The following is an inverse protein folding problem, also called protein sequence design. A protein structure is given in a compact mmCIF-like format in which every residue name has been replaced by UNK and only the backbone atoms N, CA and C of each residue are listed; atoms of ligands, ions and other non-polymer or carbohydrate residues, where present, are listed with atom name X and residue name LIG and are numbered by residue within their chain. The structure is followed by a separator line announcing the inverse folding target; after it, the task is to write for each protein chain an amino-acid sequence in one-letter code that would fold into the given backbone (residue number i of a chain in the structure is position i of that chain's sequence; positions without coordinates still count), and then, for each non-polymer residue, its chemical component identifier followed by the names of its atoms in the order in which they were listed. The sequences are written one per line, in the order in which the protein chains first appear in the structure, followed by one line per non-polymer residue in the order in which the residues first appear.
data_IF_173863256592
#
_entry.id   IF_173863256592
#
_cell.length_a   1.000
_cell.length_b   1.000
_cell.length_c   1.000
_cell.angle_alpha   90.00
_cell.angle_beta   90.00
_cell.angle_gamma   90.00
#
_symmetry.space_group_name_H-M   'P 1'
#
loop_
_entity.id
_entity.type
_entity.pdbx_description
1 polymer ?
#
# COMPACT_ATOMS: atom_id res chain seq x y z
N UNK A 1 -44.38 44.52 32.34
CA UNK A 1 -44.34 44.65 30.80
C UNK A 1 -42.87 43.48 30.67
N UNK A 2 -43.27 42.91 29.53
CA UNK A 2 -42.35 41.98 28.45
C UNK A 2 -41.01 42.14 29.38
N UNK A 3 -40.62 40.79 29.33
CA UNK A 3 -40.25 39.44 29.38
C UNK A 3 -39.00 39.79 28.11
N UNK A 4 -37.90 39.40 28.45
CA UNK A 4 -37.16 38.04 28.36
C UNK A 4 -37.41 37.15 27.30
N UNK A 5 -36.16 37.49 26.29
CA UNK A 5 -35.44 36.90 25.18
C UNK A 5 -34.81 35.32 25.11
N UNK A 6 -35.10 34.45 25.08
CA UNK A 6 -34.84 32.85 25.17
C UNK A 6 -33.54 32.73 24.06
N UNK A 7 -32.60 31.75 24.42
CA UNK A 7 -31.54 31.78 24.00
C UNK A 7 -31.65 30.11 23.86
N UNK A 8 -32.26 29.99 22.33
CA UNK A 8 -32.09 28.45 21.71
C UNK A 8 -30.54 28.10 20.83
N UNK A 9 -29.94 27.11 21.54
CA UNK A 9 -28.79 27.07 21.86
C UNK A 9 -29.55 25.80 19.90
N UNK A 10 -28.58 25.85 18.89
CA UNK A 10 -28.17 25.61 17.64
C UNK A 10 -27.72 24.13 17.97
N UNK A 11 -28.23 22.67 17.37
CA UNK A 11 -27.58 21.65 17.60
C UNK A 11 -26.04 21.59 16.57
N UNK A 12 -25.19 20.71 17.31
CA UNK A 12 -24.23 20.23 16.79
C UNK A 12 -24.27 19.58 15.59
N UNK A 13 -23.48 20.24 14.31
CA UNK A 13 -23.87 19.34 12.84
C UNK A 13 -22.84 18.14 13.26
N UNK A 14 -21.76 18.34 14.16
CA UNK A 14 -20.59 17.22 14.00
C UNK A 14 -21.54 15.56 13.68
N UNK A 15 -22.83 15.90 15.01
CA UNK A 15 -23.49 14.28 15.52
C UNK A 15 -24.68 13.48 14.37
N UNK A 16 -24.83 14.52 13.10
CA UNK A 16 -25.56 13.88 12.03
C UNK A 16 -24.67 13.16 10.83
N UNK A 17 -23.40 12.96 11.02
CA UNK A 17 -22.47 12.39 9.78
C UNK A 17 -22.12 11.45 10.56
N UNK A 18 -21.64 11.11 11.31
CA UNK A 18 -21.03 9.85 12.43
C UNK A 18 -21.98 8.82 12.38
N UNK A 19 -23.41 8.91 11.72
CA UNK A 19 -24.47 8.05 11.56
C UNK A 19 -24.41 7.00 9.99
N UNK A 20 -23.70 8.37 9.03
CA UNK A 20 -23.89 7.70 7.54
C UNK A 20 -22.79 6.83 7.53
N UNK A 21 -21.47 7.05 7.92
CA UNK A 21 -20.46 6.00 7.92
C UNK A 21 -20.38 4.46 8.79
N UNK A 22 -21.57 4.81 10.19
CA UNK A 22 -21.77 3.29 10.54
C UNK A 22 -22.97 2.57 10.39
N UNK A 23 -23.08 2.44 9.46
CA UNK A 23 -24.36 1.29 9.34
C UNK A 23 -23.00 -0.20 9.09
N UNK A 24 -21.81 -0.26 10.38
CA UNK A 24 -21.37 -1.44 10.45
C UNK A 24 -22.29 -2.51 11.33
N UNK A 25 -22.65 -3.34 11.32
CA UNK A 25 -23.21 -4.09 12.36
C UNK A 25 -21.65 -4.57 13.02
N UNK A 26 -22.22 -4.18 14.51
CA UNK A 26 -21.11 -4.68 15.11
C UNK A 26 -21.53 -6.62 15.31
N UNK A 27 -20.87 -6.98 14.89
CA UNK A 27 -20.44 -8.38 15.03
C UNK A 27 -19.33 -8.61 15.94
N UNK A 28 -19.91 -8.88 17.69
CA UNK A 28 -19.25 -9.20 18.73
C UNK A 28 -19.13 -10.21 18.77
N UNK A 29 -17.67 -10.54 18.16
CA UNK A 29 -17.27 -11.63 18.70
C UNK A 29 -16.75 -11.87 20.24
N UNK A 30 -17.40 -12.47 20.87
CA UNK A 30 -17.50 -12.50 22.33
C UNK A 30 -16.11 -13.63 22.60
N UNK A 31 -14.69 -13.72 22.62
CA UNK A 31 -13.35 -14.60 23.07
C UNK A 31 -13.56 -14.11 24.40
N UNK A 32 -14.32 -14.81 25.47
CA UNK A 32 -14.15 -15.01 26.97
C UNK A 32 -12.72 -15.48 27.01
N UNK A 33 -12.00 -14.90 26.76
CA UNK A 33 -10.73 -15.92 27.96
C UNK A 33 -10.67 -15.68 28.99
N UNK A 34 -10.89 -16.78 29.82
CA UNK A 34 -10.67 -16.89 31.05
C UNK A 34 -8.97 -16.60 31.47
N UNK A 35 -8.61 -15.79 32.21
CA UNK A 35 -7.20 -15.78 32.66
C UNK A 35 -7.04 -17.15 33.59
N UNK A 36 -6.19 -17.87 33.17
CA UNK A 36 -5.19 -18.59 34.00
C UNK A 36 -4.16 -18.61 34.20
N UNK A 37 -3.90 -18.21 35.92
CA UNK A 37 -2.64 -17.67 36.42
C UNK A 37 -1.73 -18.92 36.53
N UNK A 38 -0.58 -19.09 35.89
CA UNK A 38 0.49 -20.14 36.36
C UNK A 38 0.92 -19.35 37.89
N UNK A 39 0.68 -20.34 38.69
CA UNK A 39 1.63 -19.88 39.84
C UNK A 39 2.82 -20.28 40.48
N UNK A 40 4.08 -19.70 40.99
CA UNK A 40 5.56 -19.76 40.91
C UNK A 40 5.77 -21.06 41.04
N UNK A 41 6.69 -21.68 40.43
CA UNK A 41 7.35 -23.09 41.12
C UNK A 41 8.43 -22.76 42.21
N UNK A 42 8.48 -23.68 42.93
CA UNK A 42 9.26 -24.06 44.56
C UNK A 42 10.03 -24.65 44.70
N UNK A 43 11.52 -24.47 44.52
CA UNK A 43 12.64 -24.96 44.32
C UNK A 43 13.12 -26.03 45.16
N UNK A 44 13.26 -27.15 44.37
CA UNK A 44 14.32 -28.42 45.21
C UNK A 44 15.28 -28.73 44.37
N UNK A 45 16.87 -29.05 45.19
CA UNK A 45 18.02 -29.19 44.60
C UNK A 45 17.86 -30.46 44.27
N UNK A 46 18.86 -30.86 43.09
CA UNK A 46 20.11 -31.74 43.57
C UNK A 46 20.75 -32.14 41.86
N UNK A 47 22.39 -32.14 42.76
CA UNK A 47 23.51 -33.05 42.35
C UNK A 47 23.89 -33.01 40.59
N UNK A 48 24.80 -32.51 40.54
CA UNK A 48 25.89 -32.92 38.80
C UNK A 48 26.07 -34.17 38.82
N UNK A 49 26.26 -34.61 37.55
CA UNK A 49 27.22 -35.73 36.96
C UNK A 49 27.49 -35.07 35.77
N UNK A 50 29.04 -34.88 35.61
CA UNK A 50 30.17 -34.71 34.69
C UNK A 50 30.02 -34.67 32.84
N UNK A 51 29.92 -34.13 32.04
CA UNK A 51 30.65 -34.30 30.24
C UNK A 51 30.63 -34.96 29.71
N UNK A 52 29.74 -34.46 28.45
CA UNK A 52 31.25 -34.47 26.96
C UNK A 52 30.68 -32.78 26.83
N UNK A 53 32.52 -32.60 26.37
CA UNK A 53 32.38 -31.10 25.42
C UNK A 53 31.12 -31.17 23.76
N UNK A 54 30.49 -30.56 24.26
CA UNK A 54 29.02 -30.00 23.35
C UNK A 54 29.54 -28.91 22.89
N UNK A 55 29.78 -28.71 21.17
CA UNK A 55 29.54 -27.23 20.51
C UNK A 55 28.59 -25.91 21.20
N UNK A 56 29.54 -25.43 21.59
CA UNK A 56 28.75 -24.02 21.63
C UNK A 56 27.55 -23.66 20.72
N UNK A 57 26.09 -24.05 20.19
CA UNK A 57 25.85 -22.99 19.09
C UNK A 57 25.40 -21.76 20.13
N UNK A 58 25.99 -20.85 19.91
CA UNK A 58 25.31 -19.43 20.30
C UNK A 58 24.15 -19.14 20.03
N UNK A 59 23.29 -19.07 21.11
CA UNK A 59 22.16 -18.57 20.55
C UNK A 59 22.32 -17.18 19.67
N UNK A 60 21.34 -17.33 18.40
CA UNK A 60 21.53 -16.38 17.49
C UNK A 60 21.01 -15.35 17.86
N UNK A 61 21.21 -14.10 17.88
CA UNK A 61 20.55 -13.05 18.57
C UNK A 61 20.69 -11.74 17.32
N UNK A 62 19.49 -11.48 17.67
CA UNK A 62 19.04 -10.24 16.74
C UNK A 62 18.67 -9.28 17.13
N UNK A 63 18.41 -7.66 16.37
CA UNK A 63 18.20 -6.54 17.17
C UNK A 63 16.72 -6.60 16.29
N UNK A 64 15.49 -5.91 16.64
CA UNK A 64 14.26 -5.45 16.43
C UNK A 64 13.89 -4.80 15.75
N UNK A 65 13.91 -4.54 14.69
CA UNK A 65 13.41 -3.40 14.03
C UNK A 65 12.07 -2.44 14.12
N UNK A 66 11.44 -2.68 15.65
CA UNK A 66 10.75 -1.98 16.11
C UNK A 66 10.86 -1.38 17.55
N UNK A 67 11.46 -2.25 17.95
CA UNK A 67 12.12 -1.33 19.96
C UNK A 67 13.41 -1.26 19.70
N UNK A 68 14.58 -1.41 18.88
CA UNK A 68 15.55 -1.50 19.19
C UNK A 68 16.64 -2.68 19.97
N UNK A 69 15.48 -3.03 20.61
CA UNK A 69 16.41 -4.32 21.72
C UNK A 69 17.15 -5.12 20.81
N UNK A 70 18.01 -5.93 21.72
CA UNK A 70 18.34 -7.15 21.12
C UNK A 70 17.94 -8.51 21.65
N UNK A 71 17.64 -9.35 20.87
CA UNK A 71 16.79 -10.34 21.30
C UNK A 71 17.42 -11.69 20.93
N UNK A 72 17.24 -12.56 21.99
CA UNK A 72 18.37 -14.07 21.69
C UNK A 72 17.06 -15.11 21.29
N UNK A 73 16.19 -14.77 21.43
CA UNK A 73 14.99 -15.62 20.82
C UNK A 73 14.75 -15.56 18.77
N UNK A 74 14.37 -16.60 18.46
CA UNK A 74 13.86 -16.52 16.99
C UNK A 74 13.25 -15.33 16.93
N UNK A 75 13.24 -14.42 15.43
CA UNK A 75 13.20 -13.67 15.21
C UNK A 75 11.72 -13.99 14.33
N UNK A 76 10.41 -12.92 14.01
CA UNK A 76 9.74 -13.03 12.98
C UNK A 76 9.69 -12.15 11.84
N UNK A 77 10.40 -12.76 10.80
CA UNK A 77 10.73 -11.55 10.01
C UNK A 77 9.04 -11.21 9.15
N UNK A 78 8.91 -10.05 9.22
CA UNK A 78 8.41 -9.20 7.84
C UNK A 78 8.99 -8.24 7.40
N UNK A 79 7.99 -9.37 6.05
CA UNK A 79 9.31 -7.99 4.56
C UNK A 79 10.50 -8.26 4.53
N UNK A 80 11.38 -9.01 5.32
CA UNK A 80 12.84 -8.53 5.43
C UNK A 80 13.12 -8.19 6.83
N UNK A 81 11.97 -8.03 7.38
CA UNK A 81 12.82 -6.83 9.30
C UNK A 81 12.68 -7.82 10.08
N UNK A 82 13.72 -8.10 11.07
CA UNK A 82 13.17 -8.70 12.24
C UNK A 82 12.50 -8.49 13.11
N UNK A 83 11.52 -8.81 13.61
CA UNK A 83 10.93 -8.35 14.52
C UNK A 83 10.71 -9.38 15.85
N UNK A 84 10.46 -9.06 17.45
CA UNK A 84 10.45 -9.52 18.68
C UNK A 84 8.58 -9.66 18.42
N UNK A 85 9.46 -11.19 19.27
CA UNK A 85 7.16 -11.67 19.80
C UNK A 85 6.70 -10.56 20.16
N UNK A 86 7.21 -9.75 21.09
CA UNK A 86 6.31 -8.47 21.65
C UNK A 86 6.01 -7.61 21.18
N UNK A 87 7.12 -7.19 20.26
CA UNK A 87 6.19 -6.12 19.28
C UNK A 87 5.21 -6.70 18.19
N UNK A 88 5.49 -7.93 17.70
CA UNK A 88 4.89 -8.72 16.99
C UNK A 88 3.28 -8.61 17.57
N UNK A 89 3.31 -9.28 18.95
CA UNK A 89 2.20 -9.62 19.61
C UNK A 89 1.25 -7.97 20.04
N UNK A 90 1.77 -6.65 19.97
CA UNK A 90 1.29 -6.24 20.45
C UNK A 90 1.08 -4.77 19.74
N UNK A 91 2.03 -5.14 18.31
CA UNK A 91 1.56 -4.19 17.04
C UNK A 91 1.38 -4.43 15.86
N UNK A 92 1.80 -5.44 15.33
CA UNK A 92 1.10 -5.91 14.17
C UNK A 92 0.13 -7.12 14.58
N UNK A 93 -0.03 -8.08 15.38
CA UNK A 93 -0.94 -9.02 15.57
C UNK A 93 -2.04 -8.12 15.92
N UNK A 94 -2.34 -7.22 17.03
CA UNK A 94 -3.70 -6.30 16.84
C UNK A 94 -4.47 -5.79 15.57
N UNK A 95 -3.41 -5.07 14.77
CA UNK A 95 -4.04 -4.82 13.62
C UNK A 95 -5.15 -6.31 12.36
N UNK A 96 -4.50 -7.07 12.75
CA UNK A 96 -5.11 -8.36 12.09
C UNK A 96 -6.52 -8.07 12.80
N UNK A 97 -6.42 -8.33 14.25
CA UNK A 97 -8.35 -8.32 14.61
C UNK A 97 -9.11 -7.09 14.38
N UNK A 98 -7.86 -5.62 14.29
CA UNK A 98 -8.95 -4.60 13.49
C UNK A 98 -9.45 -4.96 12.42
N UNK A 99 -8.56 -5.50 11.63
CA UNK A 99 -9.03 -5.14 10.19
C UNK A 99 -10.56 -6.39 10.10
N UNK A 100 -10.16 -7.00 10.64
CA UNK A 100 -11.43 -7.95 10.91
C UNK A 100 -12.72 -7.52 11.42
N UNK A 101 -12.46 -6.29 12.20
CA UNK A 101 -13.88 -5.87 12.89
C UNK A 101 -14.44 -5.43 11.79
N UNK A 102 -12.89 -3.93 11.81
CA UNK A 102 -13.68 -2.73 10.99
C UNK A 102 -12.81 -3.18 9.15
N UNK A 103 -13.55 -2.32 8.41
CA UNK A 103 -13.06 -3.10 6.98
C UNK A 103 -12.10 -1.90 6.60
N UNK A 104 -11.90 -0.55 7.00
CA UNK A 104 -11.37 0.96 7.05
C UNK A 104 -10.02 0.22 7.00
N UNK A 105 -9.75 -1.01 8.10
CA UNK A 105 -8.45 -1.22 8.79
C UNK A 105 -7.94 -2.17 8.03
N UNK A 106 -8.65 -2.43 6.65
CA UNK A 106 -8.39 -4.00 5.97
C UNK A 106 -7.47 -2.97 4.64
N UNK A 107 -6.49 -3.45 4.17
CA UNK A 107 -5.22 -4.63 4.46
C UNK A 107 -4.66 -4.08 5.36
N UNK A 108 -4.40 -4.94 6.36
CA UNK A 108 -2.87 -4.97 7.59
C UNK A 108 -1.66 -4.76 6.41
N UNK A 109 -1.04 -3.14 6.90
CA UNK A 109 0.07 -3.39 6.04
C UNK A 109 1.77 -3.29 7.02
N UNK A 110 3.04 -3.49 6.40
CA UNK A 110 3.84 -2.61 6.86
C UNK A 110 4.77 -2.09 5.85
N UNK A 111 4.53 -0.25 6.29
CA UNK A 111 5.14 0.45 5.27
C UNK A 111 4.00 0.57 4.51
N UNK A 112 4.34 0.41 3.26
CA UNK A 112 3.56 0.12 1.82
C UNK A 112 3.38 -0.66 1.69
N UNK A 113 3.20 -2.02 1.93
CA UNK A 113 3.09 -3.34 1.36
C UNK A 113 2.16 -4.38 2.60
N UNK A 114 1.49 -5.15 1.88
CA UNK A 114 0.46 -5.55 2.31
C UNK A 114 1.02 -6.94 3.19
N UNK A 115 0.24 -7.14 4.03
CA UNK A 115 0.89 -8.69 5.00
C UNK A 115 -0.02 -9.42 4.47
N UNK A 116 0.10 -10.82 4.32
CA UNK A 116 -0.64 -11.68 4.05
C UNK A 116 -0.73 -12.53 5.71
N UNK A 117 -2.04 -12.64 6.10
CA UNK A 117 -2.06 -13.44 7.24
C UNK A 117 -1.47 -14.62 7.14
N UNK A 118 -1.50 -15.33 6.53
CA UNK A 118 -1.34 -16.87 6.17
C UNK A 118 0.25 -16.83 5.98
N UNK A 119 1.37 -16.13 6.02
CA UNK A 119 2.59 -15.74 6.55
C UNK A 119 3.20 -16.01 8.04
N UNK A 120 2.09 -15.58 8.80
CA UNK A 120 1.72 -15.41 10.32
C UNK A 120 0.72 -16.45 10.91
N UNK A 121 0.63 -17.77 9.99
CA UNK A 121 -0.64 -18.43 10.77
C UNK A 121 -0.46 -18.91 11.77
N UNK A 122 0.53 -19.58 12.57
CA UNK A 122 0.92 -20.20 13.12
C UNK A 122 0.52 -19.52 15.07
N UNK A 123 0.39 -18.39 14.60
CA UNK A 123 0.51 -17.28 15.80
C UNK A 123 -1.01 -16.99 15.92
N UNK A 124 -2.17 -16.94 15.20
CA UNK A 124 -3.50 -17.04 14.97
C UNK A 124 -4.15 -18.48 14.86
N UNK A 125 -5.49 -18.81 15.85
CA UNK A 125 -6.18 -19.63 15.96
C UNK A 125 -6.74 -19.75 14.79
N UNK A 126 -6.74 -21.13 14.62
CA UNK A 126 -7.37 -21.94 13.17
C UNK A 126 -8.89 -21.37 12.92
N UNK A 127 -9.90 -20.81 14.31
CA UNK A 127 -10.81 -20.30 13.83
C UNK A 127 -10.91 -19.04 13.35
N UNK A 128 -9.62 -17.87 14.02
CA UNK A 128 -9.38 -16.91 13.18
C UNK A 128 -9.24 -16.86 11.84
N UNK A 129 -8.19 -17.40 11.62
CA UNK A 129 -7.87 -17.71 9.57
C UNK A 129 -9.13 -18.08 8.89
N UNK A 130 -10.24 -19.16 9.78
CA UNK A 130 -11.27 -18.96 9.35
C UNK A 130 -12.27 -18.41 8.43
N UNK A 131 -12.27 -17.23 9.64
CA UNK A 131 -13.02 -16.21 9.95
C UNK A 131 -12.32 -14.99 9.11
N UNK A 132 -11.42 -15.17 8.90
CA UNK A 132 -10.27 -14.09 7.65
C UNK A 132 -10.80 -14.48 6.44
N UNK A 133 -10.75 -15.47 5.91
CA UNK A 133 -11.15 -16.25 5.01
C UNK A 133 -12.43 -15.61 4.43
N UNK A 134 -13.08 -15.92 5.36
CA UNK A 134 -14.41 -15.40 4.99
C UNK A 134 -14.60 -13.80 4.79
N UNK A 135 -14.02 -13.30 5.81
CA UNK A 135 -14.18 -11.75 5.55
C UNK A 135 -13.58 -11.24 4.41
N UNK A 136 -12.63 -11.95 3.99
CA UNK A 136 -11.96 -11.09 2.57
C UNK A 136 -12.39 -11.17 1.65
N UNK A 137 -13.51 -12.23 1.41
CA UNK A 137 -14.37 -12.61 0.31
C UNK A 137 -15.54 -11.13 0.22
N UNK A 138 -15.78 -10.83 1.59
CA UNK A 138 -16.44 -9.71 1.57
C UNK A 138 -15.75 -8.48 1.62
N UNK A 139 -14.97 -8.28 1.97
CA UNK A 139 -14.67 -6.89 1.16
C UNK A 139 -13.55 -6.72 0.40
N UNK A 140 -13.55 -8.23 -0.59
CA UNK A 140 -13.12 -7.99 -2.05
C UNK A 140 -14.76 -7.61 -2.99
N UNK A 141 -15.61 -7.36 -2.34
CA UNK A 141 -16.83 -6.99 -2.86
C UNK A 141 -17.19 -5.23 -2.31
N UNK A 142 -17.55 -4.55 -3.66
CA UNK A 142 -18.43 -3.69 -3.26
C UNK A 142 -18.82 -2.96 -2.42
N UNK A 143 -19.28 -2.57 -1.21
CA UNK A 143 -20.30 -2.57 -0.37
C UNK A 143 -21.74 -2.57 -1.04
N UNK A 144 -21.66 -1.33 -2.47
CA UNK A 144 -22.81 -1.15 -3.07
C UNK A 144 -23.70 -2.54 -3.48
N UNK A 145 -22.40 -3.57 -3.91
CA UNK A 145 -22.73 -5.05 -4.54
C UNK A 145 -23.32 -6.07 -3.37
N UNK A 146 -23.19 -5.85 -2.10
CA UNK A 146 -23.41 -6.69 -0.93
C UNK A 146 -24.77 -7.28 -1.13
N UNK A 147 -25.30 -8.26 -0.84
CA UNK A 147 -25.82 -8.57 -0.32
C UNK A 147 -25.98 -9.46 1.24
N UNK A 148 -26.57 -8.60 1.97
CA UNK A 148 -26.72 -9.17 3.28
C UNK A 148 -28.03 -9.52 4.04
N UNK A 149 -28.63 -10.70 4.61
CA UNK A 149 -29.18 -11.23 5.38
C UNK A 149 -30.53 -9.59 5.87
N UNK A 150 -31.48 -9.71 5.51
CA UNK A 150 -32.64 -9.36 5.64
C UNK A 150 -33.49 -9.70 6.99
N UNK A 151 -32.83 -10.85 7.65
CA UNK A 151 -33.75 -11.42 8.54
C UNK A 151 -33.67 -11.43 9.74
N UNK A 152 -34.03 -11.62 10.91
CA UNK A 152 -33.68 -11.44 12.07
C UNK A 152 -33.59 -12.54 13.22
N UNK A 153 -32.46 -12.15 13.72
CA UNK A 153 -31.72 -13.48 14.31
C UNK A 153 -32.76 -13.92 15.70
N UNK A 154 -33.77 -15.20 15.33
CA UNK A 154 -34.62 -15.47 16.13
C UNK A 154 -34.22 -16.16 17.95
N UNK A 155 -32.78 -15.97 18.27
CA UNK A 155 -32.66 -16.47 18.94
C UNK A 155 -31.24 -16.11 19.89
N UNK A 156 -30.76 -14.94 19.39
CA UNK A 156 -29.74 -13.95 20.00
C UNK A 156 -29.96 -12.64 20.06
N UNK A 157 -30.00 -12.10 21.43
CA UNK A 157 -30.78 -11.63 22.16
C UNK A 157 -30.17 -9.84 21.76
N UNK A 158 -29.18 -9.67 21.15
CA UNK A 158 -28.09 -8.39 20.70
C UNK A 158 -28.08 -7.78 19.74
N UNK A 159 -28.56 -8.26 18.64
CA UNK A 159 -29.02 -7.49 17.28
C UNK A 159 -30.57 -7.79 17.27
N UNK A 160 -31.25 -6.61 16.55
CA UNK A 160 -32.41 -6.63 15.76
C UNK A 160 -32.71 -6.75 14.01
N UNK A 161 -31.32 -7.52 13.52
CA UNK A 161 -31.10 -8.16 12.45
C UNK A 161 -29.91 -9.41 11.96
N UNK A 162 -30.15 -9.69 11.36
CA UNK A 162 -29.08 -10.83 11.40
C UNK A 162 -27.96 -10.49 10.39
N UNK A 163 -27.98 -9.65 9.17
CA UNK A 163 -26.62 -9.59 8.53
C UNK A 163 -25.70 -10.05 8.34
N UNK A 164 -25.78 -10.96 8.14
CA UNK A 164 -24.71 -12.30 7.41
C UNK A 164 -24.78 -11.88 5.95
N UNK A 165 -23.66 -11.79 5.05
CA UNK A 165 -22.90 -11.60 4.19
C UNK A 165 -23.64 -12.68 3.22
N UNK A 166 -24.14 -12.96 2.50
CA UNK A 166 -25.08 -13.93 1.40
C UNK A 166 -24.53 -14.17 -0.16
N UNK A 167 -23.81 -13.32 -0.69
CA UNK A 167 -22.79 -12.70 -1.82
C UNK A 167 -23.11 -11.50 -2.47
N UNK A 168 -22.89 -11.75 -3.79
CA UNK A 168 -23.04 -10.67 -4.38
C UNK A 168 -24.38 -10.44 -4.40
N UNK A 169 -24.95 -8.68 -5.27
CA UNK A 169 -25.88 -8.84 -6.34
C UNK A 169 -26.42 -9.42 -7.62
N UNK A 170 -27.42 -8.96 -7.64
CA UNK A 170 -28.21 -10.10 -9.18
C UNK A 170 -28.65 -9.21 -9.78
N UNK A 171 -28.40 -8.80 -11.42
CA UNK A 171 -29.17 -8.69 -11.68
C UNK A 171 -30.94 -8.64 -11.95
N UNK A 172 -31.21 -9.81 -11.41
CA UNK A 172 -32.67 -9.98 -11.60
C UNK A 172 -32.85 -10.99 -10.62
N UNK A 173 -33.89 -10.60 -9.64
CA UNK A 173 -34.51 -11.09 -8.38
C UNK A 173 -34.34 -12.27 -7.76
N UNK A 174 -34.01 -12.83 -7.01
CA UNK A 174 -33.78 -14.11 -6.54
C UNK A 174 -33.90 -14.18 -5.53
N UNK A 175 -34.28 -15.38 -4.39
CA UNK A 175 -34.11 -15.10 -2.95
C UNK A 175 -33.06 -16.30 -2.52
N UNK A 176 -32.49 -15.99 -1.61
CA UNK A 176 -31.16 -16.46 -1.18
C UNK A 176 -31.54 -16.72 0.54
N UNK A 177 -31.22 -17.89 1.18
CA UNK A 177 -31.87 -18.44 2.07
C UNK A 177 -30.33 -18.59 2.65
N UNK A 178 -30.82 -17.61 4.13
CA UNK A 178 -29.60 -17.50 5.04
C UNK A 178 -29.47 -19.10 6.15
N UNK A 179 -28.28 -19.32 5.84
CA UNK A 179 -27.86 -20.52 6.94
C UNK A 179 -27.80 -20.81 8.06
N UNK A 180 -28.12 -19.37 9.17
CA UNK A 180 -28.24 -19.67 10.44
C UNK A 180 -29.81 -18.58 10.83
N UNK A 181 -30.19 -17.76 10.29
CA UNK A 181 -31.74 -17.21 10.92
C UNK A 181 -32.71 -17.98 9.86
N UNK A 182 -32.63 -18.89 8.94
CA UNK A 182 -33.64 -19.54 7.88
C UNK A 182 -34.31 -18.27 6.61
N UNK A 183 -34.31 -17.12 7.36
CA UNK A 183 -34.51 -15.88 6.27
C UNK A 183 -34.11 -16.04 4.92
N UNK A 184 -35.03 -15.35 3.76
CA UNK A 184 -35.16 -15.25 2.04
C UNK A 184 -35.07 -13.66 2.25
N UNK A 185 -33.36 -13.66 1.44
CA UNK A 185 -33.34 -12.26 0.93
C UNK A 185 -33.11 -11.95 -0.60
N UNK A 186 -33.57 -10.84 -1.53
CA UNK A 186 -33.65 -10.42 -2.99
C UNK A 186 -32.43 -10.55 -2.75
N UNK A 187 -32.10 -10.97 -3.72
CA UNK A 187 -30.34 -11.24 -4.23
C UNK A 187 -30.46 -9.65 -5.38
N UNK A 188 -31.21 -8.71 -5.70
CA UNK A 188 -31.59 -8.04 -6.32
C UNK A 188 -31.54 -6.39 -5.55
N UNK A 189 -32.57 -6.37 -4.78
CA UNK A 189 -32.64 -5.45 -4.10
C UNK A 189 -31.98 -5.18 -2.42
N UNK A 190 -31.71 -6.71 -2.01
CA UNK A 190 -31.12 -7.14 -0.77
C UNK A 190 -32.12 -7.08 0.49
N UNK A 191 -33.89 -6.83 -0.02
CA UNK A 191 -35.06 -7.01 0.62
C UNK A 191 -35.38 -8.25 1.42
N UNK A 192 -35.97 -8.61 2.55
CA UNK A 192 -36.36 -9.18 3.11
C UNK A 192 -37.99 -9.84 2.08
N UNK A 193 -37.67 -11.51 1.81
CA UNK A 193 -38.71 -12.09 1.01
C UNK A 193 -39.81 -12.67 1.89
N UNK A 194 -40.91 -12.15 1.89
CA UNK A 194 -41.92 -12.92 2.90
C UNK A 194 -42.81 -13.25 1.81
N UNK A 195 -42.72 -14.80 1.72
CA UNK A 195 -43.26 -15.51 1.32
C UNK A 195 -43.19 -15.99 -0.22
N UNK A 196 -44.04 -16.33 -1.35
CA UNK A 196 -43.06 -16.49 -2.54
C UNK A 196 -42.85 -14.91 -3.28
N UNK A 197 -41.03 -15.65 -3.90
CA UNK A 197 -40.65 -14.79 -4.46
C UNK A 197 -41.46 -13.63 -5.73
N UNK A 198 -42.08 -14.58 -6.62
CA UNK A 198 -43.49 -13.74 -7.24
C UNK A 198 -44.09 -12.40 -6.70
N UNK A 199 -44.50 -12.89 -5.38
CA UNK A 199 -45.04 -11.45 -4.27
C UNK A 199 -44.13 -10.24 -4.03
N UNK A 200 -42.67 -10.74 -4.13
CA UNK A 200 -41.59 -9.28 -4.04
C UNK A 200 -41.37 -8.54 -5.60
N UNK A 201 -41.60 -7.54 -5.15
CA UNK A 201 -41.70 -5.94 -5.55
C UNK A 201 -39.93 -5.77 -5.22
N UNK A 202 -39.30 -5.63 -6.20
CA UNK A 202 -38.25 -4.59 -5.62
C UNK A 202 -37.84 -3.10 -5.16
N UNK A 203 -37.73 -2.07 -4.58
CA UNK A 203 -38.02 -1.32 -4.34
C UNK A 203 -36.49 -0.34 -3.95
N UNK A 204 -36.32 0.83 -5.15
CA UNK A 204 -35.29 1.48 -4.89
C UNK A 204 -34.60 1.96 -3.26
N UNK A 205 -33.85 1.76 -3.32
CA UNK A 205 -32.70 2.25 -2.22
C UNK A 205 -33.28 3.84 -2.15
N UNK A 206 -33.23 4.25 -0.36
CA UNK A 206 -33.59 5.03 0.32
C UNK A 206 -32.63 6.08 -0.54
N UNK A 207 -33.16 7.43 -1.04
CA UNK A 207 -33.20 8.41 -1.80
C UNK A 207 -31.46 9.01 -0.48
N UNK A 208 -30.35 8.74 -0.84
CA UNK A 208 -29.27 9.14 -0.31
C UNK A 208 -29.14 10.72 -0.50
N UNK A 209 -29.60 11.16 -1.58
CA UNK A 209 -29.56 12.62 -2.23
C UNK A 209 -30.46 13.49 -0.76
N UNK A 210 -31.88 12.98 -0.16
CA UNK A 210 -32.17 13.58 1.11
C UNK A 210 -31.34 13.99 2.44
N UNK A 211 -30.36 12.74 2.59
CA UNK A 211 -29.43 12.81 3.61
C UNK A 211 -28.28 13.43 3.87
N UNK A 212 -27.91 14.31 2.28
CA UNK A 212 -26.81 14.56 2.57
C UNK A 212 -27.13 16.58 1.20
N UNK A 213 -28.12 16.21 1.38
CA UNK A 213 -29.16 17.94 0.86
C UNK A 213 -28.59 19.15 1.22
N UNK A 214 -28.16 19.21 2.68
CA UNK A 214 -27.62 20.58 3.42
C UNK A 214 -26.23 20.86 3.23
N UNK A 215 -25.43 19.42 2.72
CA UNK A 215 -24.14 19.34 2.79
C UNK A 215 -23.19 19.70 1.29
N UNK A 216 -22.36 20.21 1.51
CA UNK A 216 -21.51 20.65 -0.31
C UNK A 216 -20.49 19.81 -0.41
N UNK A 217 -20.00 19.07 -1.81
CA UNK A 217 -18.99 18.61 -1.96
C UNK A 217 -17.76 19.27 -2.35
N UNK A 218 -16.85 18.93 -1.64
CA UNK A 218 -15.62 19.25 -1.70
C UNK A 218 -14.97 20.22 -0.55
N UNK A 219 -16.36 20.66 0.15
CA UNK A 219 -15.91 21.20 1.60
C UNK A 219 -16.71 20.39 2.45
N UNK A 220 -17.52 19.56 2.79
CA UNK A 220 -17.78 18.79 3.96
C UNK A 220 -17.98 17.48 3.57
N UNK A 221 -18.30 16.87 2.14
CA UNK A 221 -17.94 15.79 2.06
C UNK A 221 -17.21 15.42 0.54
N UNK A 222 -17.26 14.32 -0.14
CA UNK A 222 -17.07 13.87 -1.17
C UNK A 222 -17.35 12.41 -1.86
N UNK A 223 -17.72 12.11 -2.77
CA UNK A 223 -17.97 10.95 -3.73
C UNK A 223 -16.94 10.18 -3.81
N UNK A 224 -16.16 9.07 -3.53
CA UNK A 224 -15.80 8.35 -4.31
C UNK A 224 -15.94 7.88 -5.69
N UNK A 225 -15.27 8.49 -7.06
CA UNK A 225 -15.40 8.20 -8.66
C UNK A 225 -15.61 6.84 -8.65
N UNK A 226 -14.79 6.11 -8.59
CA UNK A 226 -15.50 4.56 -8.13
C UNK A 226 -16.18 3.46 -7.86
N UNK A 227 -16.65 4.06 -6.72
CA UNK A 227 -17.65 3.22 -5.92
C UNK A 227 -18.59 4.31 -5.72
N UNK A 228 -19.06 5.50 -5.76
CA UNK A 228 -19.76 6.36 -5.48
C UNK A 228 -19.71 6.69 -3.87
N UNK A 229 -19.01 5.98 -2.66
CA UNK A 229 -19.20 5.95 -1.43
C UNK A 229 -18.89 7.25 -0.91
N UNK A 230 -19.26 7.72 0.01
CA UNK A 230 -19.11 8.88 0.47
C UNK A 230 -17.97 9.38 1.33
N UNK A 231 -17.26 10.38 1.41
CA UNK A 231 -15.99 10.42 2.31
C UNK A 231 -16.30 11.81 2.98
N UNK A 232 -15.85 11.54 4.08
CA UNK A 232 -14.83 13.16 4.84
C UNK A 232 -13.35 13.09 4.74
N UNK A 233 -13.12 14.56 4.27
CA UNK A 233 -11.69 14.62 4.70
C UNK A 233 -11.23 14.64 5.93
N UNK A 234 -10.33 13.61 6.81
CA UNK A 234 -10.13 13.70 7.78
C UNK A 234 -8.75 14.48 8.19
N UNK A 235 -7.86 14.43 6.99
CA UNK A 235 -6.79 14.87 6.90
C UNK A 235 -6.88 16.19 6.12
N UNK A 236 -5.87 17.42 6.10
CA UNK A 236 -6.18 18.37 4.91
C UNK A 236 -5.37 17.99 3.77
N UNK A 237 -4.87 16.69 3.42
CA UNK A 237 -4.50 16.47 2.18
C UNK A 237 -5.65 16.02 1.06
N UNK A 238 -6.35 17.06 -0.16
CA UNK A 238 -7.21 16.62 -0.56
C UNK A 238 -6.68 15.39 -2.18
N UNK A 239 -5.67 14.94 -1.75
CA UNK A 239 -5.41 13.67 -2.38
C UNK A 239 -5.95 12.38 -1.42
N UNK A 240 -7.11 11.39 -2.41
CA UNK A 240 -7.58 10.91 -1.25
C UNK A 240 -7.56 9.35 -2.13
N UNK A 241 -7.24 8.12 -0.79
CA UNK A 241 -7.38 6.97 -1.66
C UNK A 241 -8.91 6.26 -1.12
N UNK A 242 -10.06 5.54 -1.91
CA UNK A 242 -11.00 5.09 -1.22
C UNK A 242 -10.49 4.41 -0.13
N UNK A 243 -10.81 4.23 1.29
CA UNK A 243 -10.82 3.15 2.32
C UNK A 243 -11.85 2.22 2.22
N UNK A 244 -12.52 1.76 0.74
CA UNK A 244 -13.26 0.58 0.84
C UNK A 244 -12.23 -0.17 -0.34
N UNK A 245 -11.75 -1.58 0.49
CA UNK A 245 -10.23 -2.22 -0.42
C UNK A 245 -10.94 -2.65 -1.26
N UNK A 246 -11.78 -3.09 -1.91
CA UNK A 246 -12.62 -3.23 -3.78
C UNK A 246 -12.56 -2.04 -4.60
N UNK A 247 -12.44 -0.90 -3.80
CA UNK A 247 -12.28 0.09 -4.77
C UNK A 247 -10.98 1.02 -4.60
N UNK A 248 -10.18 1.23 -3.95
CA UNK A 248 -8.93 1.99 -3.82
C UNK A 248 -8.27 2.70 -4.76
N UNK A 249 -9.69 3.33 -5.25
CA UNK A 249 -9.37 4.61 -6.37
C UNK A 249 -8.75 6.05 -5.80
N UNK A 250 -7.48 6.48 -6.47
CA UNK A 250 -7.01 7.29 -5.86
C UNK A 250 -7.97 8.63 -6.65
N UNK A 251 -8.45 9.59 -5.82
CA UNK A 251 -8.92 10.72 -6.12
C UNK A 251 -9.16 12.17 -5.40
N UNK A 252 -9.81 13.29 -6.00
CA UNK A 252 -9.29 14.86 -5.03
C UNK A 252 -10.61 15.11 -4.51
N UNK A 253 -9.94 15.29 -3.22
CA UNK A 253 -11.49 15.68 -2.34
C UNK A 253 -12.36 17.06 -2.88
N UNK A 254 -11.85 17.97 -3.30
CA UNK A 254 -12.62 19.26 -4.01
C UNK A 254 -13.17 18.81 -5.29
N UNK A 255 -12.65 18.03 -6.47
CA UNK A 255 -13.74 17.99 -7.73
C UNK A 255 -14.23 16.88 -7.68
N UNK A 256 -13.60 16.05 -6.63
CA UNK A 256 -14.36 14.30 -6.90
C UNK A 256 -13.73 13.44 -8.28
N UNK A 257 -12.74 13.93 -8.94
CA UNK A 257 -12.23 13.13 -10.20
C UNK A 257 -11.05 12.57 -9.64
N UNK A 258 -10.45 11.51 -10.58
CA UNK A 258 -10.27 10.39 -10.49
C UNK A 258 -8.33 11.33 -10.83
N UNK A 259 -7.54 11.08 -9.52
CA UNK A 259 -6.29 11.46 -8.95
C UNK A 259 -5.15 10.73 -8.57
N UNK A 260 -4.64 10.57 -8.99
CA UNK A 260 -3.36 9.52 -8.03
C UNK A 260 -2.61 10.59 -8.05
N UNK A 261 -1.27 10.11 -6.92
CA UNK A 261 0.12 10.98 -6.48
C UNK A 261 0.76 11.27 -7.38
N UNK A 262 0.88 10.73 -8.32
CA UNK A 262 2.03 11.10 -9.62
C UNK A 262 1.46 11.75 -10.71
N UNK A 263 -0.32 12.27 -10.41
CA UNK A 263 -0.98 12.80 -11.26
C UNK A 263 -0.78 14.92 -11.29
N UNK A 264 -0.50 15.38 -12.42
CA UNK A 264 -0.37 16.87 -12.31
C UNK A 264 -1.45 17.35 -11.67
N UNK A 265 -2.68 17.04 -11.13
CA UNK A 265 -3.72 17.29 -10.73
C UNK A 265 -3.57 18.40 -9.58
N UNK A 266 -2.79 18.29 -8.95
CA UNK A 266 -2.39 19.22 -8.11
C UNK A 266 -0.74 20.57 -8.22
N UNK A 267 -0.79 20.44 -9.69
CA UNK A 267 0.50 21.44 -9.56
C UNK A 267 0.16 22.67 -9.38
N UNK A 268 1.35 23.59 -9.55
CA UNK A 268 1.02 25.28 -9.35
C UNK A 268 0.56 25.83 -10.89
N UNK A 269 -0.79 26.25 -10.57
CA UNK A 269 -1.59 26.90 -11.32
C UNK A 269 -3.12 26.11 -11.41
N UNK A 270 -2.85 24.81 -11.13
CA UNK A 270 -4.28 23.92 -10.85
C UNK A 270 -5.62 24.32 -10.16
N UNK A 271 -6.57 23.98 -10.94
CA UNK A 271 -7.86 24.48 -9.96
C UNK A 271 -7.60 24.28 -8.31
N UNK A 272 -7.22 22.83 -7.83
CA UNK A 272 -7.19 22.02 -7.22
C UNK A 272 -5.68 21.88 -6.37
N UNK A 273 -5.70 22.65 -4.74
CA UNK A 273 -4.80 22.41 -4.23
C UNK A 273 -4.38 21.42 -3.75
N UNK A 274 -2.80 20.74 -3.49
CA UNK A 274 -3.37 19.18 -2.53
C UNK A 274 -3.24 19.66 -1.25
N UNK A 275 -2.67 20.69 -0.33
CA UNK A 275 -3.30 20.44 0.88
C UNK A 275 -4.43 22.30 1.06
N UNK A 276 -5.09 22.02 2.07
CA UNK A 276 -6.36 23.07 2.36
C UNK A 276 -7.29 23.24 0.79
N UNK A 277 -7.94 24.57 1.31
CA UNK A 277 -9.30 24.59 0.29
C UNK A 277 -8.94 25.43 -0.31
N UNK A 278 -9.10 25.16 -1.77
CA UNK A 278 -9.05 26.48 -3.18
C UNK A 278 -8.69 27.90 -2.63
N UNK A 279 -8.38 28.61 -2.73
CA UNK A 279 -8.17 30.19 -2.66
C UNK A 279 -7.94 30.83 -0.98
N UNK A 280 -7.55 29.35 -0.36
CA UNK A 280 -7.05 29.68 1.17
C UNK A 280 -5.67 30.43 0.95
N UNK A 281 -4.86 31.16 1.84
CA UNK A 281 -3.85 31.58 2.11
C UNK A 281 -2.92 30.67 2.03
N UNK A 282 -3.04 29.50 2.78
CA UNK A 282 -2.33 28.75 2.75
C UNK A 282 -2.67 27.18 1.97
N UNK A 283 -3.17 27.18 0.93
CA UNK A 283 -3.65 26.65 -0.46
C UNK A 283 -2.16 26.28 -0.48
N UNK A 284 -1.60 24.82 -0.95
CA UNK A 284 -0.72 24.37 -1.16
C UNK A 284 -0.46 23.26 -2.07
N UNK A 285 0.45 23.60 -3.19
CA UNK A 285 0.52 22.71 -4.56
C UNK A 285 1.91 21.78 -4.51
N UNK A 286 1.70 21.15 -5.73
CA UNK A 286 3.23 20.43 -5.68
C UNK A 286 4.32 20.81 -5.87
N UNK A 287 4.46 22.00 -6.49
CA UNK A 287 5.42 22.51 -6.83
C UNK A 287 5.44 23.80 -6.03
N UNK A 288 4.86 23.58 -5.05
CA UNK A 288 4.85 24.91 -3.89
C UNK A 288 6.29 24.46 -2.53
N UNK A 289 7.16 25.15 -2.87
CA UNK A 289 8.91 25.23 -1.98
C UNK A 289 7.76 24.21 -0.46
N UNK A 290 7.17 25.36 0.13
CA UNK A 290 6.28 25.14 1.67
C UNK A 290 5.57 23.65 1.91
N UNK A 291 5.38 22.57 0.76
CA UNK A 291 5.10 21.61 0.20
C UNK A 291 5.63 20.76 1.43
N UNK A 292 7.13 20.86 1.66
CA UNK A 292 8.61 20.04 1.86
C UNK A 292 8.26 20.27 3.61
N UNK A 293 7.21 21.49 4.03
CA UNK A 293 7.48 22.06 5.56
C UNK A 293 5.90 21.73 5.71
N UNK A 294 4.91 21.10 5.06
CA UNK A 294 4.12 20.20 6.19
C UNK A 294 4.11 18.88 6.08
N UNK A 295 4.93 17.83 5.88
CA UNK A 295 4.66 16.92 6.21
C UNK A 295 5.33 16.66 7.69
N UNK A 296 4.71 16.28 8.65
CA UNK A 296 4.66 16.09 9.78
C UNK A 296 6.36 15.50 10.10
N UNK A 297 7.57 15.74 10.39
CA UNK A 297 8.55 15.29 10.88
C UNK A 297 8.86 14.04 11.24
N UNK A 298 7.27 13.28 12.02
CA UNK A 298 6.75 12.59 12.99
C UNK A 298 6.46 11.59 12.62
N UNK A 299 6.35 10.98 10.83
CA UNK A 299 5.27 9.77 10.60
C UNK A 299 6.84 8.79 9.86
N UNK A 300 7.81 9.56 9.56
CA UNK A 300 9.46 8.96 8.88
C UNK A 300 10.19 10.02 9.44
N UNK A 301 11.45 9.95 10.32
CA UNK A 301 12.13 11.60 10.18
C UNK A 301 13.23 10.85 8.74
N UNK A 302 12.47 11.38 7.61
CA UNK A 302 13.19 11.46 6.79
C UNK A 302 14.48 12.68 7.12
N UNK A 303 15.78 12.12 7.57
CA UNK A 303 16.64 13.03 7.62
C UNK A 303 16.70 14.31 6.76
N UNK A 304 17.21 15.49 7.45
CA UNK A 304 17.21 16.33 6.02
C UNK A 304 18.31 15.93 5.31
N UNK A 305 19.55 15.50 5.78
CA UNK A 305 20.72 14.95 4.86
C UNK A 305 19.82 13.56 4.02
N UNK A 306 19.53 12.86 4.48
CA UNK A 306 18.90 11.83 3.41
C UNK A 306 17.82 12.52 2.31
N UNK A 307 16.93 13.89 2.93
CA UNK A 307 15.93 14.33 1.79
C UNK A 307 16.86 14.95 0.61
N UNK A 308 17.78 15.80 1.05
CA UNK A 308 19.05 16.49 0.08
C UNK A 308 19.66 15.28 -1.02
N UNK A 309 20.19 14.41 -0.40
CA UNK A 309 20.75 13.01 -1.21
C UNK A 309 20.03 12.86 -2.37
N UNK A 310 18.34 13.01 -1.95
CA UNK A 310 16.95 11.99 -2.70
C UNK A 310 17.02 13.04 -4.07
N UNK A 311 17.25 14.41 -3.53
CA UNK A 311 17.11 15.50 -4.38
C UNK A 311 18.09 15.72 -5.15
N UNK A 312 19.39 15.55 -4.90
CA UNK A 312 20.70 15.33 -5.76
C UNK A 312 20.64 13.98 -6.95
N UNK A 313 20.03 13.44 -6.37
CA UNK A 313 20.32 11.74 -7.48
C UNK A 313 19.45 11.59 -8.54
N UNK A 314 18.18 12.71 -7.79
CA UNK A 314 16.72 13.15 -8.83
C UNK A 314 17.59 13.80 -10.11
N UNK A 315 17.74 15.47 -9.28
CA UNK A 315 18.25 16.10 -10.31
C UNK A 315 19.58 15.66 -11.33
N UNK A 316 20.56 14.56 -10.29
CA UNK A 316 21.74 14.12 -11.55
C UNK A 316 20.93 13.46 -12.73
N UNK A 317 19.98 12.75 -12.37
CA UNK A 317 19.55 11.87 -13.34
C UNK A 317 19.26 12.63 -14.45
N UNK A 318 17.90 13.46 -14.13
CA UNK A 318 17.44 14.81 -15.11
C UNK A 318 18.39 15.41 -16.50
N UNK A 319 19.64 15.70 -15.47
CA UNK A 319 20.68 15.89 -15.40
C UNK A 319 21.33 15.57 -16.64
N UNK A 320 21.62 14.30 -16.35
CA UNK A 320 22.66 13.19 -17.35
C UNK A 320 21.88 13.06 -18.78
N UNK A 321 20.06 12.95 -18.76
CA UNK A 321 19.27 12.75 -20.34
C UNK A 321 19.85 14.05 -21.06
N UNK A 322 20.10 15.29 -20.91
CA UNK A 322 20.10 15.99 -21.83
C UNK A 322 21.15 15.77 -22.77
N UNK A 323 20.50 16.43 -23.87
CA UNK A 323 21.98 15.83 -24.90
C UNK A 323 22.96 16.15 -24.64
N UNK A 324 23.22 17.66 -23.54
CA UNK A 324 24.77 18.34 -23.30
C UNK A 324 25.26 18.04 -22.29
N UNK A 325 24.68 17.03 -21.67
CA UNK A 325 25.12 16.88 -20.37
C UNK A 325 26.92 16.37 -20.61
N UNK A 326 27.22 15.84 -21.55
CA UNK A 326 28.63 15.35 -20.95
C UNK A 326 29.26 16.46 -21.39
N UNK A 327 30.40 16.42 -20.54
CA UNK A 327 31.41 17.85 -20.74
C UNK A 327 32.84 17.26 -20.52
N UNK A 328 33.75 18.22 -21.24
CA UNK A 328 34.77 17.79 -21.55
C UNK A 328 36.04 17.28 -20.51
N UNK A 329 35.79 17.81 -19.44
CA UNK A 329 36.29 17.66 -18.00
C UNK A 329 36.11 16.28 -17.31
N UNK A 330 34.81 15.64 -17.61
CA UNK A 330 33.54 14.55 -17.26
C UNK A 330 34.94 13.29 -16.88
N UNK A 331 35.30 12.67 -15.56
CA UNK A 331 35.61 11.63 -15.50
C UNK A 331 34.70 10.89 -16.37
N UNK A 332 35.91 9.58 -17.02
CA UNK A 332 35.29 8.57 -17.52
C UNK A 332 34.16 7.26 -17.07
N UNK A 333 34.03 7.74 -15.80
CA UNK A 333 33.33 6.92 -15.00
C UNK A 333 31.74 7.57 -15.13
N UNK A 334 32.33 9.10 -15.14
CA UNK A 334 30.85 10.25 -15.27
C UNK A 334 30.45 10.14 -16.43
N UNK A 335 31.29 9.86 -17.65
CA UNK A 335 30.96 10.28 -19.09
C UNK A 335 29.76 8.48 -19.17
N UNK A 336 30.86 7.44 -18.68
CA UNK A 336 30.17 6.25 -18.95
C UNK A 336 28.60 6.10 -18.22
N UNK A 337 28.32 7.10 -17.15
CA UNK A 337 26.82 6.80 -16.12
C UNK A 337 26.12 7.52 -17.28
N UNK A 338 26.38 8.63 -17.85
CA UNK A 338 25.51 9.22 -18.76
C UNK A 338 25.31 9.03 -19.49
N UNK A 339 26.27 8.45 -20.52
CA UNK A 339 25.94 7.20 -22.21
C UNK A 339 25.25 6.62 -21.47
N UNK A 340 25.35 5.70 -20.40
CA UNK A 340 24.31 4.44 -19.81
C UNK A 340 22.84 4.74 -19.88
N UNK A 341 23.18 5.72 -18.97
CA UNK A 341 21.90 6.53 -18.42
C UNK A 341 20.97 6.41 -19.84
N UNK A 342 21.23 7.31 -20.69
CA UNK A 342 20.48 7.40 -22.13
C UNK A 342 20.36 6.91 -22.82
N UNK A 343 21.28 5.18 -22.88
CA UNK A 343 21.66 4.27 -23.35
C UNK A 343 19.59 3.50 -22.93
N UNK A 344 19.51 3.49 -21.81
CA UNK A 344 18.39 2.68 -20.95
C UNK A 344 17.14 3.39 -20.95
N UNK A 345 17.50 5.00 -21.30
CA UNK A 345 16.25 5.55 -21.50
C UNK A 345 15.44 5.06 -22.71
N UNK A 346 16.55 4.97 -23.50
CA UNK A 346 16.12 4.51 -25.13
C UNK A 346 15.46 3.12 -25.12
N UNK A 347 16.61 2.44 -24.31
CA UNK A 347 16.17 0.97 -24.60
C UNK A 347 14.41 1.16 -23.96
N UNK A 348 14.10 1.42 -22.78
CA UNK A 348 12.78 1.30 -21.94
C UNK A 348 11.35 2.08 -22.61
N UNK A 349 12.04 3.28 -23.43
CA UNK A 349 11.02 3.39 -24.39
C UNK A 349 10.52 2.91 -25.40
N UNK A 350 11.69 2.33 -25.63
CA UNK A 350 11.48 1.11 -27.22
C UNK A 350 11.00 0.03 -27.06
N UNK A 351 11.45 -0.70 -25.60
CA UNK A 351 10.53 -1.80 -25.13
C UNK A 351 9.24 -1.49 -24.47
N UNK A 352 8.68 -0.49 -24.10
CA UNK A 352 7.32 0.10 -24.24
C UNK A 352 6.53 0.21 -25.26
N UNK A 353 7.05 0.85 -26.44
CA UNK A 353 6.63 1.26 -27.76
C UNK A 353 6.06 -0.15 -28.45
N UNK A 354 7.15 -1.19 -28.12
CA UNK A 354 6.69 -2.58 -28.60
C UNK A 354 5.74 -3.90 -28.21
N UNK A 355 5.78 -3.58 -26.46
CA UNK A 355 4.69 -3.99 -26.31
C UNK A 355 3.79 -3.37 -26.24
N UNK A 356 2.97 -1.92 -26.14
CA UNK A 356 1.84 -1.32 -27.26
C UNK A 356 1.64 -1.78 -28.15
N UNK A 357 2.45 -2.12 -29.45
CA UNK A 357 2.09 -2.28 -30.88
C UNK A 357 1.49 -4.29 -30.72
N UNK A 358 2.00 -4.72 -29.75
CA UNK A 358 1.98 -6.61 -29.28
C UNK A 358 0.40 -5.77 -28.83
N UNK A 359 0.12 -5.77 -27.80
CA UNK A 359 -1.06 -5.58 -27.39
C UNK A 359 -2.25 -5.41 -28.55
N UNK A 360 -2.06 -4.51 -29.23
CA UNK A 360 -2.67 -3.68 -30.34
C UNK A 360 -3.06 -4.91 -31.46
N UNK A 361 -2.65 -5.53 -31.53
CA UNK A 361 -2.46 -7.14 -32.47
C UNK A 361 -1.81 -6.68 -33.41
N UNK A 362 -0.56 -5.94 -33.73
CA UNK A 362 0.25 -5.93 -34.93
C UNK A 362 1.12 -7.10 -35.34
N UNK A 363 1.44 -7.99 -34.55
CA UNK A 363 2.00 -9.35 -34.51
C UNK A 363 1.04 -10.52 -34.52
N UNK A 364 1.68 -11.42 -35.42
CA UNK A 364 0.72 -12.83 -35.51
C UNK A 364 1.26 -13.54 -34.60
N UNK A 365 2.41 -13.72 -34.10
CA UNK A 365 3.21 -14.85 -33.36
C UNK A 365 3.76 -13.73 -32.14
N UNK A 366 3.74 -14.83 -30.52
CA UNK A 366 3.89 -14.34 -29.48
C UNK A 366 5.44 -14.33 -29.90
N UNK A 367 6.20 -12.86 -29.19
CA UNK A 367 7.21 -12.90 -28.35
C UNK A 367 8.07 -13.36 -28.22
N UNK A 368 9.51 -13.89 -28.55
CA UNK A 368 10.19 -15.24 -27.29
C UNK A 368 10.96 -14.71 -26.32
N UNK A 369 10.30 -13.34 -25.69
CA UNK A 369 10.57 -12.64 -24.37
C UNK A 369 9.65 -11.75 -23.93
N UNK A 370 9.89 -11.24 -23.19
CA UNK A 370 8.80 -10.22 -22.40
C UNK A 370 9.72 -9.08 -22.66
N UNK A 371 8.72 -8.13 -23.23
CA UNK A 371 8.84 -6.45 -23.12
C UNK A 371 9.05 -5.47 -22.09
N UNK A 372 8.01 -5.83 -21.04
CA UNK A 372 8.10 -5.35 -20.14
C UNK A 372 9.40 -5.73 -18.85
N UNK A 373 9.44 -6.89 -18.83
CA UNK A 373 11.26 -7.35 -18.09
C UNK A 373 12.29 -6.36 -18.76
N UNK A 374 12.15 -6.21 -19.96
CA UNK A 374 13.33 -5.29 -20.57
C UNK A 374 13.61 -3.88 -20.68
N UNK A 375 11.66 -3.29 -19.66
CA UNK A 375 11.94 -1.78 -19.76
C UNK A 375 12.07 -1.53 -18.34
N UNK A 376 11.39 -2.50 -17.39
CA UNK A 376 12.03 -2.75 -15.60
C UNK A 376 13.54 -2.88 -15.81
N UNK A 377 14.04 -4.00 -16.07
CA UNK A 377 15.45 -3.90 -16.04
C UNK A 377 16.07 -2.91 -15.83
N UNK A 378 15.75 -2.15 -17.59
CA UNK A 378 16.33 -0.80 -18.06
C UNK A 378 16.06 0.78 -17.07
N UNK A 379 15.21 0.58 -16.45
CA UNK A 379 14.57 1.54 -15.79
C UNK A 379 15.30 1.58 -14.15
N UNK A 380 15.13 0.28 -13.64
CA UNK A 380 16.27 -0.11 -12.26
C UNK A 380 17.74 0.22 -12.89
N UNK A 381 18.23 -0.29 -13.93
CA UNK A 381 19.51 0.31 -14.37
C UNK A 381 19.56 1.42 -13.73
N UNK A 382 19.18 2.30 -14.73
CA UNK A 382 19.18 3.63 -14.75
C UNK A 382 19.13 4.42 -13.25
N UNK A 383 18.59 4.04 -12.59
CA UNK A 383 19.02 4.15 -11.00
C UNK A 383 20.32 4.14 -10.62
N UNK A 384 20.47 2.31 -11.16
CA UNK A 384 21.74 2.17 -10.25
C UNK A 384 23.30 2.56 -10.63
N UNK A 385 23.23 2.77 -12.02
CA UNK A 385 24.37 3.51 -12.58
C UNK A 385 24.86 4.61 -12.17
N UNK A 386 24.28 4.88 -11.04
CA UNK A 386 24.81 5.98 -9.80
C UNK A 386 25.96 4.89 -9.28
N UNK A 387 26.57 4.18 -9.03
CA UNK A 387 27.48 3.03 -8.92
C UNK A 387 29.24 3.49 -9.56
N UNK A 388 28.90 3.75 -11.08
CA UNK A 388 30.11 4.24 -11.40
C UNK A 388 30.46 5.35 -10.89
N UNK A 389 29.98 6.50 -10.19
CA UNK A 389 30.79 7.64 -9.75
C UNK A 389 30.87 7.27 -7.88
N UNK A 390 30.03 6.22 -7.31
CA UNK A 390 30.54 6.50 -6.03
C UNK A 390 31.88 6.39 -5.26
N UNK A 391 32.95 6.15 -6.38
CA UNK A 391 34.26 6.58 -5.45
C UNK A 391 34.64 8.19 -5.21
N UNK A 392 33.92 8.79 -5.97
CA UNK A 392 33.76 10.45 -6.50
C UNK A 392 32.93 11.01 -5.65
N UNK A 393 31.91 10.52 -4.67
CA UNK A 393 31.29 10.88 -4.02
C UNK A 393 31.54 11.93 -2.66
N UNK A 394 31.44 12.38 -2.61
CA UNK A 394 31.51 13.14 -1.41
C UNK A 394 30.50 13.12 -0.18
N UNK A 395 28.96 13.51 -0.85
CA UNK A 395 28.31 13.23 -0.36
C UNK A 395 27.83 12.04 0.31
N UNK A 396 28.24 11.58 1.84
CA UNK A 396 28.48 10.79 2.33
C UNK A 396 26.75 9.57 2.35
N UNK A 397 25.97 10.92 2.78
CA UNK A 397 24.05 10.28 2.65
C UNK A 397 23.87 9.35 1.05
N UNK A 398 24.41 10.70 0.01
CA UNK A 398 24.39 10.06 -1.07
C UNK A 398 25.05 8.55 -1.31
N UNK A 399 26.26 8.63 -0.72
CA UNK A 399 26.88 7.45 -0.94
C UNK A 399 26.35 6.36 -0.51
N UNK A 400 25.56 6.39 0.67
CA UNK A 400 25.31 5.37 1.34
C UNK A 400 23.78 5.33 1.20
N UNK A 401 23.01 5.84 0.42
CA UNK A 401 21.83 5.45 -0.47
C UNK A 401 22.28 4.77 -1.33
N UNK A 402 22.85 5.24 -2.74
CA UNK A 402 23.53 4.46 -3.64
C UNK A 402 24.20 2.99 -3.16
N UNK A 403 24.91 2.58 -2.45
CA UNK A 403 25.29 1.64 -1.61
C UNK A 403 24.10 0.54 -1.64
N UNK A 404 23.05 1.21 -0.46
CA UNK A 404 22.23 0.64 -0.32
C UNK A 404 21.20 -0.33 -1.07
N UNK A 405 21.16 0.78 -2.17
CA UNK A 405 20.23 0.33 -3.18
C UNK A 405 20.98 -0.40 -4.31
N UNK A 406 22.14 -0.58 -4.06
CA UNK A 406 22.84 -1.86 -5.13
C UNK A 406 23.03 -3.46 -4.48
N UNK A 407 22.50 -3.06 -3.19
CA UNK A 407 22.96 -4.20 -2.24
C UNK A 407 21.39 -4.79 -2.01
N UNK A 408 20.01 -4.12 -1.55
CA UNK A 408 19.19 -4.54 -1.79
C UNK A 408 18.30 -5.00 -3.16
N UNK A 409 18.64 -4.10 -4.23
CA UNK A 409 18.13 -4.81 -5.49
C UNK A 409 18.90 -5.87 -6.52
N UNK A 410 19.94 -5.91 -5.87
CA UNK A 410 20.63 -6.84 -6.80
C UNK A 410 20.03 -8.75 -7.10
N UNK A 411 19.45 -8.91 -5.94
CA UNK A 411 18.35 -10.17 -6.30
C UNK A 411 17.55 -10.01 -7.21
N UNK A 412 16.63 -9.12 -6.80
CA UNK A 412 15.74 -8.45 -8.29
C UNK A 412 16.59 -8.40 -9.37
N UNK A 413 17.27 -7.67 -9.74
CA UNK A 413 18.24 -7.17 -10.97
C UNK A 413 18.52 -8.87 -11.31
N UNK A 414 18.77 -9.75 -10.74
CA UNK A 414 19.62 -11.26 -11.19
C UNK A 414 18.24 -12.05 -11.95
N UNK A 415 17.37 -11.71 -10.94
CA UNK A 415 15.75 -12.09 -11.57
C UNK A 415 15.05 -11.50 -13.08
N UNK A 416 15.13 -10.16 -12.82
CA UNK A 416 15.07 -9.48 -14.50
C UNK A 416 15.85 -10.12 -15.76
N UNK A 417 17.32 -10.41 -14.97
CA UNK A 417 18.07 -10.46 -15.84
C UNK A 417 18.35 -12.01 -16.69
N UNK A 418 17.43 -12.96 -16.07
CA UNK A 418 17.21 -13.92 -16.13
C UNK A 418 15.32 -14.16 -17.00
N UNK A 419 14.60 -13.23 -17.01
CA UNK A 419 13.66 -13.13 -17.71
C UNK A 419 13.61 -12.07 -18.72
N UNK A 420 14.80 -11.38 -18.93
CA UNK A 420 15.01 -11.17 -20.23
C UNK A 420 15.65 -11.91 -20.86
N UNK A 421 16.18 -12.84 -20.95
CA UNK A 421 17.06 -14.04 -21.52
C UNK A 421 17.73 -13.72 -22.75
N UNK A 422 18.64 -14.75 -23.30
CA UNK A 422 19.39 -14.45 -24.14
C UNK A 422 18.90 -13.92 -25.69
N UNK A 423 17.34 -14.06 -25.90
CA UNK A 423 16.89 -13.47 -27.25
C UNK A 423 16.36 -12.23 -26.83
N UNK A 424 16.16 -11.65 -25.43
CA UNK A 424 15.80 -10.50 -25.14
C UNK A 424 17.28 -9.40 -25.23
N UNK A 425 18.31 -9.86 -24.67
CA UNK A 425 19.85 -9.54 -25.06
C UNK A 425 20.25 -9.52 -26.65
N UNK A 426 19.58 -10.39 -27.00
CA UNK A 426 20.05 -10.55 -28.73
C UNK A 426 19.20 -9.44 -29.63
N UNK A 427 18.18 -8.83 -28.93
CA UNK A 427 17.08 -7.97 -29.38
C UNK A 427 18.08 -6.76 -28.95
N UNK A 428 18.67 -6.18 -27.56
CA UNK A 428 19.04 -5.35 -26.92
C UNK A 428 20.34 -5.64 -26.59
N UNK A 429 21.31 -5.54 -27.41
CA UNK A 429 22.40 -5.63 -26.87
C UNK A 429 22.99 -4.92 -26.01
N UNK A 430 22.84 -4.08 -26.51
CA UNK A 430 23.86 -2.49 -25.00
C UNK A 430 23.07 -2.91 -24.06
N UNK A 431 22.08 -3.41 -23.96
CA UNK A 431 21.13 -3.59 -22.60
C UNK A 431 22.00 -4.32 -21.53
N UNK A 432 22.85 -5.88 -22.29
CA UNK A 432 23.69 -6.85 -21.78
C UNK A 432 25.07 -6.17 -21.35
N UNK A 433 25.62 -5.31 -22.19
CA UNK A 433 26.69 -4.33 -21.84
C UNK A 433 26.82 -3.74 -20.52
N UNK A 434 25.63 -3.10 -20.28
CA UNK A 434 24.70 -1.97 -19.32
C UNK A 434 25.02 -2.67 -17.74
N UNK A 435 24.58 -4.03 -18.06
CA UNK A 435 24.39 -5.21 -17.22
C UNK A 435 25.75 -5.99 -16.18
N UNK A 436 26.52 -5.93 -17.51
CA UNK A 436 28.42 -6.12 -17.39
C UNK A 436 29.05 -4.99 -16.76
N UNK A 437 28.83 -3.88 -16.96
CA UNK A 437 29.60 -2.58 -16.65
C UNK A 437 28.66 -2.19 -15.17
N UNK A 438 27.44 -2.48 -14.85
CA UNK A 438 27.09 -2.53 -13.43
C UNK A 438 27.81 -3.49 -12.71
N UNK A 439 28.26 -4.75 -12.82
CA UNK A 439 28.36 -6.23 -12.17
C UNK A 439 29.98 -5.50 -12.00
N UNK A 440 30.69 -5.18 -12.95
CA UNK A 440 32.16 -4.37 -12.51
C UNK A 440 31.59 -3.41 -11.23
N UNK A 441 31.09 -2.14 -11.46
CA UNK A 441 30.68 -1.02 -10.47
C UNK A 441 30.66 -2.31 -9.02
N UNK A 442 29.37 -3.15 -9.13
CA UNK A 442 29.52 -3.58 -7.66
C UNK A 442 30.46 -4.02 -7.21
N UNK A 443 31.08 -4.76 -7.97
CA UNK A 443 32.39 -5.54 -7.49
C UNK A 443 33.78 -4.63 -7.21
N UNK A 444 33.47 -3.70 -7.38
CA UNK A 444 35.04 -2.22 -7.34
C UNK A 444 35.58 -2.23 -7.94
N UNK A 445 35.38 -3.38 -9.58
CA UNK A 445 36.46 -3.22 -10.23
C UNK A 445 36.58 -2.17 -11.54
N UNK A 446 36.83 -0.86 -10.85
CA UNK A 446 36.40 0.54 -11.72
C UNK A 446 37.62 0.70 -13.21
N UNK A 447 38.74 0.05 -12.54
CA UNK A 447 39.94 0.04 -13.97
C UNK A 447 39.24 -0.62 -14.94
N UNK A 448 38.69 -1.51 -14.75
CA UNK A 448 38.17 -2.41 -16.17
C UNK A 448 36.84 -1.35 -16.28
N UNK A 449 35.96 -1.06 -15.73
CA UNK A 449 34.79 0.22 -16.22
C UNK A 449 35.14 1.21 -16.93
N UNK A 450 36.64 1.78 -16.40
CA UNK A 450 37.03 2.92 -16.92
C UNK A 450 37.51 2.41 -18.52
N UNK A 451 37.41 1.33 -18.51
CA UNK A 451 38.27 0.70 -19.61
C UNK A 451 37.23 0.63 -20.53
N UNK A 452 36.08 -0.07 -20.42
CA UNK A 452 34.56 0.46 -21.56
C UNK A 452 34.48 1.60 -22.27
N UNK A 453 34.88 2.97 -21.89
CA UNK A 453 34.60 4.21 -22.31
C UNK A 453 35.37 4.74 -23.10
N UNK A 454 36.81 3.93 -23.35
CA UNK A 454 38.07 3.89 -24.08
C UNK A 454 37.74 3.11 -25.81
N UNK A 455 37.21 2.40 -25.71
CA UNK A 455 36.27 1.59 -27.20
C UNK A 455 35.07 1.92 -27.27
#
# INVERSE_FOLDING_TARGET
MVQGEDSTLLPDHSTLLFNLSNHHTDLHLTITTHLIEPTPPTRKPTMTAPSPSGMTTQPSTFECSICDDTHHDTSITIKGDAVCKGCFDSGIKPQFFAALKDESQYPVRWGDSELNIFDFAPFFPKIFLEAWLERTRLYAVLPGERIHCAGKDGEIKQSDTCGRFLGLKSARPAGRKCDVCDARTCTCCGGLIEGALKEHECKDPIDEAETLKELNRGTDYQKCPGCGGVVQLQDGCNHLVCSIPACRTHFCYICGEEADAASHHWDSGKPCPKYNQPGAANALFNDDPAMFDLLPANLFPVDPARREAINILRDRSQQDLLPTAIQPDDSPELILRKLDRRELDRIAHEANRLEDEHDEGHFNEPFPFRFDAVADLAEMLSSLVELYTIRSETNQTVRQIVFNAGDTLQEDLEDMVEDVGEVGFGRFPTLRRIVDSYQLAVRGEFEELRRQTRD
#
